data_IF_842467986396
#
_entry.id   IF_842467986396
#
_cell.length_a   1.000
_cell.length_b   1.000
_cell.length_c   1.000
_cell.angle_alpha   90.00
_cell.angle_beta   90.00
_cell.angle_gamma   90.00
#
_symmetry.space_group_name_H-M   'P 1'
#
loop_
_entity.id
_entity.type
_entity.pdbx_description
1 polymer ?
#
# COMPACT_ATOMS: atom_id res chain seq x y z
N UNK A 1 -43.63 16.17 1.90
CA UNK A 1 -42.44 15.98 0.83
C UNK A 1 -41.12 16.53 1.79
N UNK A 2 -40.32 16.10 2.24
CA UNK A 2 -39.00 16.78 2.71
C UNK A 2 -38.09 16.50 2.41
N UNK A 3 -37.54 17.31 1.29
CA UNK A 3 -36.10 16.99 0.65
C UNK A 3 -35.38 17.04 1.79
N UNK A 4 -34.46 16.10 2.35
CA UNK A 4 -33.48 16.01 2.93
C UNK A 4 -32.28 15.87 2.19
N UNK A 5 -31.19 17.20 2.16
CA UNK A 5 -30.28 17.23 1.91
C UNK A 5 -29.16 16.20 2.52
N UNK A 6 -28.21 16.00 1.53
CA UNK A 6 -26.60 15.94 1.66
C UNK A 6 -25.88 15.18 1.31
N UNK A 7 -24.98 15.63 0.52
CA UNK A 7 -23.88 15.02 0.21
C UNK A 7 -23.10 14.11 1.24
N UNK A 8 -22.79 12.96 0.38
CA UNK A 8 -21.16 12.18 0.63
C UNK A 8 -21.14 11.51 -0.25
N UNK A 9 -20.00 11.93 -0.53
CA UNK A 9 -18.89 11.14 -1.60
C UNK A 9 -18.09 9.85 -0.77
N UNK A 10 -18.88 9.07 -0.78
CA UNK A 10 -17.94 8.31 0.40
C UNK A 10 -16.96 7.55 -0.65
N UNK A 11 -16.11 8.12 -0.80
CA UNK A 11 -14.44 7.77 -1.16
C UNK A 11 -14.48 6.35 -0.32
N UNK A 12 -15.03 5.05 -0.59
CA UNK A 12 -14.97 4.04 0.32
C UNK A 12 -13.51 3.51 -0.06
N UNK A 13 -12.77 4.17 0.98
CA UNK A 13 -11.21 3.63 1.20
C UNK A 13 -11.58 2.62 2.67
N UNK A 14 -12.27 1.48 2.01
CA UNK A 14 -12.42 0.24 2.76
C UNK A 14 -11.57 -0.52 2.30
N UNK A 15 -10.45 -0.44 3.33
CA UNK A 15 -9.69 -1.72 4.07
C UNK A 15 -9.00 -2.46 3.35
N UNK A 16 -8.22 -2.79 2.70
CA UNK A 16 -7.27 -4.15 2.73
C UNK A 16 -7.13 -4.11 3.64
N UNK A 17 -7.56 -4.54 4.72
CA UNK A 17 -7.72 -6.30 5.15
C UNK A 17 -6.52 -6.71 4.86
N UNK A 18 -5.61 -6.41 6.08
CA UNK A 18 -4.47 -7.79 6.66
C UNK A 18 -5.13 -8.81 6.25
N UNK A 19 -4.51 -9.45 5.68
CA UNK A 19 -5.53 -10.96 5.42
C UNK A 19 -4.44 -11.66 7.13
N UNK A 20 -5.28 -11.66 8.14
CA UNK A 20 -5.79 -12.76 8.73
C UNK A 20 -4.59 -14.36 8.43
N UNK A 21 -3.24 -14.12 8.78
CA UNK A 21 -2.62 -15.28 8.94
C UNK A 21 -1.32 -14.55 9.63
N UNK A 22 -1.05 -14.85 10.87
CA UNK A 22 0.47 -14.76 11.48
C UNK A 22 1.27 -13.67 11.30
N UNK A 23 1.38 -12.84 12.63
CA UNK A 23 2.73 -11.88 13.20
C UNK A 23 3.28 -10.81 11.44
N UNK A 24 2.94 -11.22 10.57
CA UNK A 24 4.01 -10.41 9.57
C UNK A 24 3.62 -9.12 9.54
N UNK A 25 4.92 -7.80 10.18
CA UNK A 25 4.54 -6.33 9.64
C UNK A 25 4.29 -6.17 8.15
N UNK A 26 2.97 -5.94 7.28
CA UNK A 26 2.45 -5.30 6.23
C UNK A 26 2.72 -3.69 6.48
N UNK A 27 3.14 -3.51 5.90
CA UNK A 27 2.93 -2.01 4.99
C UNK A 27 2.38 -1.89 3.90
N UNK A 28 1.52 -0.90 3.81
CA UNK A 28 0.48 -0.55 2.60
C UNK A 28 0.38 0.94 2.54
N UNK A 29 0.09 0.89 1.15
CA UNK A 29 -0.36 2.48 0.59
C UNK A 29 -1.14 2.57 -0.32
N UNK A 30 -1.93 3.35 -1.10
CA UNK A 30 -2.60 3.45 -2.15
C UNK A 30 -2.47 4.87 -2.81
N UNK A 31 -1.55 5.49 -3.77
CA UNK A 31 -1.32 6.49 -4.39
C UNK A 31 -2.49 7.17 -4.63
N UNK A 32 -2.04 8.28 -5.44
CA UNK A 32 -3.51 9.32 -5.64
C UNK A 32 -3.95 8.59 -6.98
N UNK A 33 -3.08 7.93 -7.98
CA UNK A 33 -3.66 7.81 -9.23
C UNK A 33 -4.89 6.28 -8.78
N UNK A 34 -5.26 5.81 -7.71
CA UNK A 34 -5.21 4.62 -6.82
C UNK A 34 -4.83 3.38 -6.80
N UNK A 35 -3.38 3.18 -7.30
CA UNK A 35 -2.47 2.21 -7.32
C UNK A 35 -2.22 1.89 -5.87
N UNK A 36 -2.18 0.32 -5.65
CA UNK A 36 -1.91 -0.24 -4.46
C UNK A 36 -0.22 -0.66 -4.43
N UNK A 37 -0.04 -0.08 -3.43
CA UNK A 37 1.47 -0.29 -2.99
C UNK A 37 1.39 -1.49 -1.75
N UNK A 38 1.92 -2.38 -1.56
CA UNK A 38 2.24 -2.98 -0.02
C UNK A 38 3.46 -3.87 0.06
N UNK A 39 3.86 -4.11 1.21
CA UNK A 39 5.37 -4.84 1.53
C UNK A 39 5.00 -5.55 2.97
N UNK A 40 5.27 -6.89 2.42
CA UNK A 40 4.93 -7.68 3.94
C UNK A 40 6.28 -8.40 4.54
N UNK A 41 6.80 -7.71 5.46
CA UNK A 41 8.21 -8.29 6.43
C UNK A 41 7.73 -10.04 6.82
N UNK A 42 8.35 -11.00 5.91
CA UNK A 42 7.98 -11.98 6.58
C UNK A 42 8.98 -12.53 7.57
N UNK A 43 9.60 -11.93 8.65
CA UNK A 43 10.37 -12.25 9.31
C UNK A 43 11.81 -13.29 9.43
N UNK A 44 12.42 -13.34 8.30
CA UNK A 44 13.47 -14.14 7.80
C UNK A 44 14.06 -13.39 6.82
N UNK A 45 14.04 -11.77 7.31
CA UNK A 45 14.76 -11.74 5.72
C UNK A 45 14.20 -10.91 4.80
N UNK A 46 13.17 -11.46 4.29
CA UNK A 46 12.52 -11.48 3.06
C UNK A 46 11.27 -11.03 2.94
N UNK A 47 10.71 -10.36 1.89
CA UNK A 47 9.62 -8.84 1.91
C UNK A 47 9.13 -9.58 0.83
N UNK A 48 7.82 -9.59 0.91
CA UNK A 48 6.77 -10.05 -0.21
C UNK A 48 5.78 -8.50 -0.55
N UNK A 49 6.42 -7.89 -1.66
CA UNK A 49 6.27 -6.57 -2.37
C UNK A 49 5.00 -7.23 -3.10
N UNK A 50 3.81 -5.99 -2.81
CA UNK A 50 2.89 -6.13 -4.05
C UNK A 50 2.51 -4.85 -5.10
N UNK A 51 2.97 -4.23 -5.85
CA UNK A 51 2.75 -3.58 -6.92
C UNK A 51 1.96 -3.35 -7.75
N UNK A 52 0.86 -3.00 -7.94
CA UNK A 52 -0.37 -2.69 -9.48
C UNK A 52 -0.70 -4.09 -9.70
N UNK A 53 -0.68 -4.53 -8.38
CA UNK A 53 -1.43 -5.93 -8.56
C UNK A 53 -0.45 -7.07 -9.02
N UNK A 54 0.88 -7.18 -9.14
CA UNK A 54 1.91 -7.69 -9.21
C UNK A 54 2.65 -8.27 -7.82
N UNK A 55 2.53 -8.99 -7.61
CA UNK A 55 3.36 -9.81 -6.51
C UNK A 55 4.54 -10.28 -6.99
N UNK A 56 6.13 -9.83 -6.34
CA UNK A 56 6.90 -9.78 -6.16
C UNK A 56 8.15 -10.19 -5.21
N UNK A 57 8.65 -10.89 -4.80
CA UNK A 57 9.92 -11.14 -3.20
C UNK A 57 11.36 -10.47 -3.19
N UNK A 58 11.20 -9.84 -2.43
CA UNK A 58 12.70 -9.00 -2.42
C UNK A 58 13.11 -9.26 -1.05
N UNK A 59 14.30 -9.11 -1.07
CA UNK A 59 14.91 -9.68 0.19
C UNK A 59 16.00 -7.94 1.01
N UNK A 60 16.31 -8.06 2.14
CA UNK A 60 16.70 -7.09 2.92
C UNK A 60 17.80 -6.23 2.36
N UNK A 61 18.74 -6.87 1.52
CA UNK A 61 19.60 -6.05 0.37
C UNK A 61 19.50 -5.49 -0.40
N UNK A 62 18.09 -6.01 -1.47
CA UNK A 62 17.56 -5.01 -2.43
C UNK A 62 16.65 -3.69 -1.88
N UNK A 63 16.22 -3.64 -0.03
CA UNK A 63 15.85 -2.60 -0.08
C UNK A 63 16.78 -1.14 0.57
N UNK A 64 18.08 -1.63 0.44
CA UNK A 64 19.37 -0.78 0.54
C UNK A 64 19.31 -0.14 2.13
N UNK A 65 18.98 -1.16 2.62
CA UNK A 65 18.78 -0.43 4.36
C UNK A 65 17.43 0.52 4.57
N UNK A 66 16.98 1.26 3.65
CA UNK A 66 15.61 1.50 3.70
C UNK A 66 14.99 0.56 4.68
N UNK A 67 13.73 1.10 5.41
CA UNK A 67 12.56 0.45 6.17
C UNK A 67 11.85 -0.15 5.13
N UNK A 68 10.98 -1.14 5.13
CA UNK A 68 9.84 -1.53 4.71
C UNK A 68 8.60 -0.58 4.13
N UNK A 69 8.58 0.14 5.03
CA UNK A 69 7.62 1.48 4.74
C UNK A 69 8.03 2.59 4.17
N UNK A 70 9.52 3.06 4.32
CA UNK A 70 10.12 3.89 3.28
C UNK A 70 9.90 3.71 2.23
N UNK A 71 10.20 2.55 1.90
CA UNK A 71 9.85 1.67 0.12
C UNK A 71 8.63 1.53 -0.26
N UNK A 72 7.35 1.46 0.46
CA UNK A 72 6.03 1.85 0.19
C UNK A 72 5.76 2.99 0.30
N UNK A 73 5.82 3.87 1.25
CA UNK A 73 5.71 5.30 1.13
C UNK A 73 6.56 6.27 -0.22
N UNK A 74 7.80 5.93 -0.48
CA UNK A 74 8.30 6.17 -1.90
C UNK A 74 7.49 6.01 -3.10
N UNK A 75 7.51 4.37 -3.21
CA UNK A 75 6.67 3.90 -4.11
C UNK A 75 5.08 4.96 -4.45
N UNK A 76 4.57 4.84 -3.36
CA UNK A 76 3.46 5.77 -3.36
C UNK A 76 3.52 7.10 -3.77
N UNK A 77 4.28 8.33 -3.25
CA UNK A 77 4.63 9.68 -3.58
C UNK A 77 5.64 9.13 -5.06
N UNK A 78 6.29 8.83 -6.17
CA UNK A 78 6.46 8.66 -7.14
C UNK A 78 5.81 8.07 -8.02
N UNK A 79 4.23 7.61 -7.68
CA UNK A 79 3.29 7.22 -8.47
C UNK A 79 1.62 8.64 -8.48
N UNK A 80 2.27 9.10 -7.45
CA UNK A 80 1.74 10.59 -7.33
C UNK A 80 2.25 11.70 -8.61
N UNK A 81 3.00 11.37 -8.95
CA UNK A 81 4.11 12.41 -9.73
C UNK A 81 4.12 12.05 -10.78
N UNK A 82 2.31 12.04 -11.67
CA UNK A 82 2.44 12.15 -12.92
C UNK A 82 2.66 13.33 -13.15
N UNK A 83 3.20 13.86 -13.72
CA UNK A 83 3.58 15.32 -14.30
C UNK A 83 3.27 15.13 -15.78
N UNK A 84 2.03 15.31 -16.03
CA UNK A 84 1.94 15.48 -17.47
C UNK A 84 0.55 16.21 -17.44
#
# INVERSE_FOLDING_TARGET
MRKIVLALMTLSLISVSCSKDDDKKCYSCTSELGNKFELCDNGNGTYDATAYGIKGTMTEEDLEGSTPQQVVDEACADDSEGDF
#
